data_IF_651555348792
#
_entry.id   IF_651555348792
#
_cell.length_a   1.000
_cell.length_b   1.000
_cell.length_c   1.000
_cell.angle_alpha   90.00
_cell.angle_beta   90.00
_cell.angle_gamma   90.00
#
_symmetry.space_group_name_H-M   'P 1'
#
loop_
_entity.id
_entity.type
_entity.pdbx_description
1 polymer ?
#
# COMPACT_ATOMS: atom_id res chain seq x y z
N UNK A 1 29.65 56.25 -11.79
CA UNK A 1 29.28 54.62 -10.99
C UNK A 1 27.83 53.91 -11.58
N UNK A 2 27.54 52.85 -12.03
CA UNK A 2 26.69 52.75 -13.25
C UNK A 2 25.60 51.60 -12.27
N UNK A 3 23.93 53.14 -12.57
CA UNK A 3 22.90 52.11 -12.24
C UNK A 3 22.64 51.16 -13.61
N UNK A 4 22.64 49.91 -12.59
CA UNK A 4 22.04 48.99 -13.72
C UNK A 4 21.03 48.52 -13.13
N UNK A 5 19.76 48.43 -13.80
CA UNK A 5 18.42 48.07 -13.96
C UNK A 5 18.68 46.50 -14.84
N UNK A 6 18.13 45.45 -14.03
CA UNK A 6 18.97 43.84 -14.28
C UNK A 6 17.14 43.55 -14.03
N UNK A 7 16.25 43.46 -14.93
CA UNK A 7 15.36 42.36 -15.08
C UNK A 7 15.25 41.38 -15.94
N UNK A 8 15.57 40.16 -14.79
CA UNK A 8 15.81 39.08 -15.57
C UNK A 8 14.80 37.78 -14.63
N UNK A 9 13.46 37.75 -15.47
CA UNK A 9 12.56 36.32 -14.86
C UNK A 9 13.14 35.16 -15.23
N UNK A 10 12.97 34.31 -14.12
CA UNK A 10 13.33 32.76 -13.77
C UNK A 10 12.39 31.91 -13.47
N UNK A 11 11.11 31.49 -14.57
CA UNK A 11 10.90 30.26 -14.15
C UNK A 11 9.94 29.72 -12.92
N UNK A 12 9.12 29.87 -12.57
CA UNK A 12 7.98 28.98 -12.10
C UNK A 12 7.95 27.35 -12.45
N UNK A 13 8.78 26.85 -11.15
CA UNK A 13 8.72 25.56 -10.66
C UNK A 13 7.31 24.89 -11.24
N UNK A 14 7.10 23.50 -12.12
CA UNK A 14 6.29 22.73 -12.60
C UNK A 14 7.25 21.51 -12.45
N UNK A 15 7.82 20.75 -11.39
CA UNK A 15 8.14 19.29 -11.08
C UNK A 15 6.95 18.15 -11.46
N UNK A 16 6.73 18.09 -12.78
CA UNK A 16 5.33 17.13 -13.01
C UNK A 16 6.13 15.72 -13.01
N UNK A 17 6.43 15.29 -11.40
CA UNK A 17 7.18 14.05 -11.23
C UNK A 17 6.23 13.06 -10.11
N UNK A 18 5.15 13.73 -9.58
CA UNK A 18 4.30 13.10 -8.65
C UNK A 18 3.53 11.97 -9.13
N UNK A 19 3.05 11.64 -10.31
CA UNK A 19 1.56 10.94 -11.16
C UNK A 19 1.95 9.40 -10.95
N UNK A 20 3.49 9.22 -11.21
CA UNK A 20 3.40 7.38 -10.85
C UNK A 20 3.66 7.00 -9.63
N UNK A 21 3.81 7.59 -8.43
CA UNK A 21 3.88 7.43 -7.20
C UNK A 21 2.53 7.15 -6.44
N UNK A 22 1.67 8.33 -7.18
CA UNK A 22 0.44 8.11 -6.23
C UNK A 22 -0.42 6.86 -7.57
N UNK A 23 -0.33 6.35 -8.36
CA UNK A 23 -0.53 5.34 -9.32
C UNK A 23 -0.40 4.12 -8.70
N UNK A 24 0.97 4.13 -8.33
CA UNK A 24 1.35 2.42 -7.81
C UNK A 24 0.59 2.39 -6.13
N UNK A 25 0.37 3.48 -5.46
CA UNK A 25 -0.24 3.44 -4.31
C UNK A 25 -1.45 3.18 -4.46
N UNK A 26 -2.42 3.65 -5.11
CA UNK A 26 -3.49 3.16 -5.96
C UNK A 26 -4.37 1.72 -5.81
N UNK A 27 -3.16 1.02 -7.23
CA UNK A 27 -3.22 -0.15 -7.20
C UNK A 27 -2.65 -1.26 -5.88
N UNK A 28 -1.38 -0.65 -4.96
CA UNK A 28 -1.87 -1.26 -4.09
C UNK A 28 -2.25 -1.56 -2.92
N UNK A 29 -2.99 -0.42 -2.82
CA UNK A 29 -4.78 -0.60 -2.08
C UNK A 29 -5.65 -1.82 -2.65
N UNK A 30 -5.79 -1.40 -3.37
CA UNK A 30 -6.39 -2.63 -4.70
C UNK A 30 -6.23 -4.06 -4.67
N UNK A 31 -4.88 -4.49 -3.78
CA UNK A 31 -4.56 -5.86 -2.86
C UNK A 31 -4.58 -6.03 -1.68
N UNK A 32 -4.63 -4.91 -0.88
CA UNK A 32 -4.73 -4.93 0.30
C UNK A 32 -6.13 -5.08 0.51
N UNK A 33 -6.25 -5.65 1.73
CA UNK A 33 -7.73 -5.74 2.56
C UNK A 33 -8.04 -4.52 3.08
N UNK A 34 -9.23 -4.21 3.43
CA UNK A 34 -9.90 -2.53 4.18
C UNK A 34 -9.37 -2.49 4.85
N UNK A 35 -8.96 -1.77 5.83
CA UNK A 35 -8.40 -1.57 6.78
C UNK A 35 -9.57 -1.35 7.91
N UNK A 36 -10.18 -1.10 7.75
CA UNK A 36 -12.07 -1.34 8.44
C UNK A 36 -12.51 -2.72 8.82
N UNK A 37 -12.22 -3.65 7.76
CA UNK A 37 -12.45 -4.65 8.25
C UNK A 37 -11.49 -5.45 9.07
N UNK A 38 -10.26 -5.52 8.55
CA UNK A 38 -8.67 -5.69 9.43
C UNK A 38 -9.29 -5.38 10.92
N UNK A 39 -9.25 -4.17 11.25
CA UNK A 39 -10.08 -3.53 12.24
C UNK A 39 -10.83 -3.98 13.48
N UNK A 40 -11.73 -4.65 12.60
CA UNK A 40 -13.69 -5.08 12.87
C UNK A 40 -13.04 -6.56 13.29
N UNK A 41 -11.95 -7.54 12.49
CA UNK A 41 -11.59 -8.91 12.99
C UNK A 41 -10.60 -8.15 14.12
N UNK A 42 -9.28 -7.88 14.06
CA UNK A 42 -8.61 -7.50 15.19
C UNK A 42 -9.27 -7.40 16.61
N UNK A 43 -10.42 -6.44 16.64
CA UNK A 43 -11.20 -6.49 17.81
C UNK A 43 -11.92 -7.55 18.71
N UNK A 44 -12.18 -8.50 17.55
CA UNK A 44 -13.37 -9.67 17.94
C UNK A 44 -12.14 -10.42 18.84
N UNK A 45 -11.40 -10.26 19.03
CA UNK A 45 -10.05 -11.48 20.21
C UNK A 45 -9.48 -10.09 21.44
N UNK A 46 -9.94 -8.89 21.31
CA UNK A 46 -10.13 -7.75 22.28
C UNK A 46 -10.81 -7.30 23.04
N UNK A 47 -10.90 -6.97 24.40
CA UNK A 47 -11.38 -6.66 25.33
C UNK A 47 -12.15 -5.16 24.46
N UNK A 48 -13.39 -5.11 25.47
CA UNK A 48 -14.79 -3.78 24.97
C UNK A 48 -13.38 -2.44 25.09
N UNK A 49 -13.52 -2.04 24.53
CA UNK A 49 -12.65 -0.36 24.01
C UNK A 49 -11.53 -0.42 23.91
N UNK A 50 -10.20 -1.21 23.60
CA UNK A 50 -9.40 -1.50 23.10
C UNK A 50 -8.90 -0.70 21.78
N UNK A 51 -7.94 0.23 22.37
CA UNK A 51 -7.48 1.34 21.14
C UNK A 51 -6.35 0.09 20.35
N UNK A 52 -6.20 0.06 19.18
CA UNK A 52 -5.59 -0.58 17.93
C UNK A 52 -4.70 1.14 17.29
N UNK A 53 -3.01 1.09 17.86
CA UNK A 53 -2.58 1.85 17.21
C UNK A 53 -3.06 1.90 15.47
N UNK A 54 -2.20 3.08 14.50
CA UNK A 54 -2.42 2.69 13.27
C UNK A 54 -1.57 2.03 12.92
N UNK A 55 -0.11 1.91 12.93
CA UNK A 55 1.03 1.49 12.70
C UNK A 55 0.54 -0.45 12.79
N UNK A 56 0.24 -0.69 14.12
CA UNK A 56 -0.67 -2.15 14.15
C UNK A 56 -1.63 -2.12 12.70
N UNK A 57 -2.59 -1.77 12.98
CA UNK A 57 -3.71 -2.28 11.96
C UNK A 57 -3.09 -2.43 10.36
N UNK A 58 -2.33 -1.29 9.52
CA UNK A 58 -1.76 -1.49 8.79
C UNK A 58 -0.20 -2.57 8.71
N UNK A 59 0.94 -3.00 9.75
CA UNK A 59 1.53 -4.02 9.37
C UNK A 59 0.30 -5.28 9.35
N UNK A 60 -0.99 -5.79 10.66
CA UNK A 60 -1.80 -6.56 10.47
C UNK A 60 -2.33 -6.67 8.60
N UNK A 61 -2.31 -5.29 8.41
CA UNK A 61 -3.28 -5.51 6.97
C UNK A 61 -2.38 -6.29 6.15
N UNK A 62 -0.92 -5.69 6.12
CA UNK A 62 0.03 -6.44 5.02
C UNK A 62 0.13 -7.60 5.33
N UNK A 63 0.24 -8.09 6.54
CA UNK A 63 0.36 -9.82 6.61
C UNK A 63 -0.82 -10.36 6.51
N UNK A 64 -1.83 -9.79 6.78
CA UNK A 64 -3.29 -10.70 6.10
C UNK A 64 -3.00 -10.60 4.53
N UNK A 65 -2.94 -10.05 3.71
CA UNK A 65 -2.43 -9.83 2.31
C UNK A 65 -1.68 -10.98 2.29
N UNK A 66 -0.52 -10.80 2.73
CA UNK A 66 0.67 -11.79 2.24
C UNK A 66 0.16 -13.40 3.18
N UNK A 67 -0.51 -13.32 4.05
CA UNK A 67 -1.17 -14.86 4.46
C UNK A 67 -2.32 -15.50 2.83
N UNK A 68 -3.17 -14.59 3.25
CA UNK A 68 -3.62 -15.32 1.57
C UNK A 68 -3.02 -15.32 0.63
N UNK A 69 -2.04 -14.89 0.29
CA UNK A 69 -1.48 -15.06 -1.03
C UNK A 69 -0.50 -16.39 -0.66
N UNK A 70 0.30 -16.71 0.81
CA UNK A 70 0.89 -17.45 0.76
C UNK A 70 -0.21 -18.79 0.28
N UNK A 71 -1.19 -18.90 1.30
CA UNK A 71 -1.84 -20.13 1.64
C UNK A 71 -2.53 -20.39 -0.28
N UNK A 72 -2.75 -19.48 -0.73
CA UNK A 72 -3.20 -19.64 -2.21
C UNK A 72 -2.02 -20.16 -2.76
N UNK A 73 -0.98 -19.74 -2.90
CA UNK A 73 0.23 -19.51 -3.51
C UNK A 73 0.32 -21.35 -3.31
N UNK A 74 0.25 -22.02 -1.94
CA UNK A 74 0.50 -23.34 -1.94
C UNK A 74 -0.57 -24.11 -2.61
N UNK A 75 -1.58 -23.72 -2.39
CA UNK A 75 -2.78 -24.63 -3.64
C UNK A 75 -2.17 -24.16 -4.89
N UNK A 76 -1.83 -23.44 -5.15
CA UNK A 76 -1.84 -23.55 -6.75
C UNK A 76 -0.60 -24.25 -7.02
N UNK A 77 0.33 -24.50 -6.57
CA UNK A 77 1.71 -25.15 -6.55
C UNK A 77 1.23 -26.81 -6.81
N UNK A 78 0.38 -27.22 -6.16
CA UNK A 78 0.31 -28.66 -5.05
C UNK A 78 -1.01 -28.59 -7.07
N UNK A 79 -1.87 -27.60 -7.52
CA UNK A 79 -2.49 -27.84 -8.12
C UNK A 79 -1.67 -28.11 -9.68
N UNK A 80 -0.93 -27.34 -9.79
CA UNK A 80 0.41 -26.88 -11.38
C UNK A 80 0.70 -28.46 -11.23
N UNK A 81 1.44 -28.69 -10.10
CA UNK A 81 2.18 -30.37 -10.17
C UNK A 81 1.02 -31.72 -10.45
N UNK A 82 -0.34 -31.10 -9.66
CA UNK A 82 -1.47 -32.03 -10.36
C UNK A 82 -1.82 -32.18 -11.45
N UNK A 83 -1.81 -30.84 -12.50
CA UNK A 83 -2.36 -30.47 -13.71
C UNK A 83 -1.30 -30.77 -14.49
N UNK A 84 -0.43 -31.36 -14.46
CA UNK A 84 1.02 -31.34 -15.15
C UNK A 84 1.98 -32.25 -14.31
N UNK A 85 1.11 -34.09 -14.21
CA UNK A 85 1.48 -34.98 -13.75
C UNK A 85 2.08 -35.50 -15.13
N UNK A 86 3.26 -36.74 -14.82
CA UNK A 86 3.84 -36.89 -15.46
C UNK A 86 3.08 -37.55 -16.88
#
# INVERSE_FOLDING_TARGET
MADSDNDSGRAQNNNSGDNVNSKLSVREQDRLLSIANVSKIMKKVLPANTKISKDAKETVQECMSEFINFVTGEVSNKCQTISFGP
#
